data_IF_294027847721
#
_entry.id   IF_294027847721
#
_cell.length_a   1.000
_cell.length_b   1.000
_cell.length_c   1.000
_cell.angle_alpha   90.00
_cell.angle_beta   90.00
_cell.angle_gamma   90.00
#
_symmetry.space_group_name_H-M   'P 1'
#
loop_
_entity.id
_entity.type
_entity.pdbx_description
1 polymer ?
#
# COMPACT_ATOMS: atom_id res chain seq x y z
N UNK A 1 -20.25 18.09 4.08
CA UNK A 1 -18.63 19.12 3.97
C UNK A 1 -17.64 19.02 5.57
N UNK A 2 -18.37 19.53 6.42
CA UNK A 2 -17.38 20.01 7.52
C UNK A 2 -17.70 19.22 8.58
N UNK A 3 -18.78 17.63 8.54
CA UNK A 3 -18.94 16.64 9.63
C UNK A 3 -17.87 16.53 9.44
N UNK A 4 -16.67 15.74 8.70
CA UNK A 4 -15.25 15.54 8.82
C UNK A 4 -14.43 16.72 9.51
N UNK A 5 -14.52 17.47 8.78
CA UNK A 5 -13.88 18.84 9.74
C UNK A 5 -13.74 18.88 10.77
N UNK A 6 -15.09 19.02 11.49
CA UNK A 6 -15.84 19.36 12.75
C UNK A 6 -15.29 18.15 13.96
N UNK A 7 -15.01 16.85 13.37
CA UNK A 7 -14.21 15.52 13.82
C UNK A 7 -13.05 15.43 13.90
N UNK A 8 -12.20 15.92 12.70
CA UNK A 8 -10.58 16.25 12.60
C UNK A 8 -10.70 17.08 13.98
N UNK A 9 -11.06 18.25 13.55
CA UNK A 9 -10.66 19.65 14.91
C UNK A 9 -10.87 18.87 16.37
N UNK A 10 -11.92 18.51 16.36
CA UNK A 10 -11.95 17.86 17.93
C UNK A 10 -10.96 16.23 18.27
N UNK A 11 -10.50 16.23 16.89
CA UNK A 11 -9.27 14.52 17.45
C UNK A 11 -8.01 15.83 18.05
N UNK A 12 -7.62 16.88 16.71
CA UNK A 12 -6.65 17.76 17.18
C UNK A 12 -6.80 18.38 18.24
N UNK A 13 -7.45 18.98 18.90
CA UNK A 13 -7.79 19.12 20.25
C UNK A 13 -7.31 18.14 21.43
N UNK A 14 -7.87 17.00 20.99
CA UNK A 14 -7.55 15.74 21.91
C UNK A 14 -6.22 15.79 21.91
N UNK A 15 -5.21 15.67 20.87
CA UNK A 15 -4.31 15.05 20.59
C UNK A 15 -3.03 15.79 21.25
N UNK A 16 -3.70 17.56 21.04
CA UNK A 16 -2.66 18.79 21.73
C UNK A 16 -3.31 19.00 22.56
N UNK A 17 -3.92 18.72 23.42
CA UNK A 17 -4.45 18.80 24.47
C UNK A 17 -3.65 17.69 25.74
N UNK A 18 -3.05 16.10 25.40
CA UNK A 18 -1.76 15.70 25.62
C UNK A 18 -0.71 16.17 26.34
N UNK A 19 -0.06 15.72 27.18
CA UNK A 19 1.45 15.99 27.87
C UNK A 19 2.08 15.57 26.48
N UNK A 20 3.41 15.81 26.21
CA UNK A 20 4.39 15.35 25.52
C UNK A 20 4.56 13.35 25.15
N UNK A 21 4.76 12.92 26.40
CA UNK A 21 4.93 11.74 26.14
C UNK A 21 3.64 11.02 26.12
N UNK A 22 2.89 11.22 26.18
CA UNK A 22 1.38 10.31 25.38
C UNK A 22 1.20 10.69 24.21
N UNK A 23 1.97 11.89 24.11
CA UNK A 23 1.24 12.32 22.59
C UNK A 23 2.31 11.56 21.94
N UNK A 24 3.29 11.29 22.01
CA UNK A 24 5.31 10.80 21.17
C UNK A 24 4.31 8.91 21.25
N UNK A 25 3.81 8.49 22.27
CA UNK A 25 3.08 7.30 22.30
C UNK A 25 1.99 6.98 21.36
N UNK A 26 1.14 8.00 21.26
CA UNK A 26 -0.04 7.57 20.29
C UNK A 26 0.68 7.92 18.60
N UNK A 27 1.46 8.60 18.81
CA UNK A 27 2.08 8.67 17.02
C UNK A 27 2.96 7.17 17.12
N UNK A 28 3.83 6.90 17.87
CA UNK A 28 4.31 5.55 17.73
C UNK A 28 3.83 4.39 17.83
N UNK A 29 2.82 4.13 18.55
CA UNK A 29 2.05 2.83 18.51
C UNK A 29 0.91 2.93 17.58
N UNK A 30 0.31 3.98 17.20
CA UNK A 30 -1.01 4.15 16.36
C UNK A 30 -1.05 4.79 14.94
N UNK A 31 -0.02 6.21 14.94
CA UNK A 31 -0.15 6.68 13.62
C UNK A 31 0.94 5.35 12.91
N UNK A 32 2.08 5.38 13.73
CA UNK A 32 3.65 4.82 12.73
C UNK A 32 2.72 3.43 11.76
N UNK A 33 2.24 2.54 12.77
CA UNK A 33 1.44 1.40 12.00
C UNK A 33 0.51 1.66 11.37
N UNK A 34 -1.13 2.59 11.72
CA UNK A 34 -1.81 3.12 10.67
C UNK A 34 -0.99 3.69 9.69
N UNK A 35 -0.09 4.14 9.39
CA UNK A 35 0.79 4.29 8.25
C UNK A 35 0.91 3.40 7.40
N UNK A 36 1.82 1.99 7.93
CA UNK A 36 2.30 0.95 7.58
C UNK A 36 1.37 0.06 7.02
N UNK A 37 0.32 0.09 7.32
CA UNK A 37 -0.89 -0.39 6.99
C UNK A 37 -1.71 0.27 5.55
N UNK A 38 -1.83 1.45 5.76
CA UNK A 38 -2.05 1.84 4.85
C UNK A 38 -0.96 1.93 3.22
N UNK A 39 0.01 2.17 3.29
CA UNK A 39 1.11 1.82 2.49
C UNK A 39 1.03 0.30 1.88
N UNK A 40 1.05 -0.90 2.98
CA UNK A 40 0.57 -2.05 2.36
C UNK A 40 -0.78 -2.21 1.88
N UNK A 41 -2.05 -1.43 2.03
CA UNK A 41 -2.89 -1.48 1.52
C UNK A 41 -2.95 -1.12 0.08
N UNK A 42 -2.42 0.16 -0.29
CA UNK A 42 -1.86 0.59 -1.56
C UNK A 42 -0.95 0.13 -2.43
N UNK A 43 0.40 -0.60 -1.68
CA UNK A 43 1.26 -1.78 -2.61
C UNK A 43 0.53 -3.00 -2.67
N UNK A 44 -0.65 -3.25 -2.21
CA UNK A 44 -1.90 -4.39 -2.75
C UNK A 44 -2.72 -4.04 -3.77
N UNK A 45 -3.22 -3.09 -3.35
CA UNK A 45 -4.13 -2.58 -4.46
C UNK A 45 -3.42 -1.96 -6.30
N UNK A 46 -2.05 -1.37 -5.95
CA UNK A 46 -1.15 -1.37 -6.90
C UNK A 46 -1.10 -2.73 -7.46
N UNK A 47 -0.46 -3.66 -7.15
CA UNK A 47 -0.42 -5.07 -7.48
C UNK A 47 -1.40 -5.84 -7.97
N UNK A 48 -2.50 -5.55 -7.32
CA UNK A 48 -3.68 -5.88 -8.00
C UNK A 48 -3.87 -5.77 -9.63
N UNK A 49 -4.00 -4.19 -9.46
CA UNK A 49 -3.99 -3.96 -10.57
C UNK A 49 -2.96 -3.95 -11.89
N UNK A 50 -2.14 -3.95 -11.38
CA UNK A 50 -0.84 -4.17 -12.48
C UNK A 50 -1.38 -6.04 -12.78
N UNK A 51 -1.68 -6.74 -11.74
CA UNK A 51 -2.19 -7.89 -12.61
C UNK A 51 -3.63 -7.95 -13.18
N UNK A 52 -4.59 -7.43 -12.90
CA UNK A 52 -5.63 -6.60 -13.95
C UNK A 52 -4.88 -6.28 -15.32
N UNK A 53 -4.69 -5.55 -15.03
CA UNK A 53 -4.17 -4.88 -16.39
C UNK A 53 -3.50 -5.61 -17.17
N UNK A 54 -2.43 -6.82 -16.83
CA UNK A 54 -2.20 -8.22 -17.73
C UNK A 54 -1.42 -7.72 -18.71
N UNK A 55 0.25 -7.59 -18.34
CA UNK A 55 1.18 -7.95 -19.14
C UNK A 55 1.62 -9.22 -18.94
N UNK A 56 0.77 -10.17 -19.08
CA UNK A 56 1.14 -11.69 -18.71
C UNK A 56 2.02 -12.01 -20.13
N UNK A 57 2.60 -10.92 -20.54
CA UNK A 57 3.28 -11.26 -21.85
C UNK A 57 3.87 -12.24 -22.03
N UNK A 58 3.53 -13.66 -21.88
CA UNK A 58 4.28 -14.68 -22.61
C UNK A 58 6.07 -14.81 -22.72
N UNK A 59 6.95 -14.13 -21.64
CA UNK A 59 8.22 -14.66 -21.44
C UNK A 59 8.45 -16.73 -22.08
N UNK A 60 7.73 -16.50 -21.39
CA UNK A 60 7.62 -18.46 -21.49
C UNK A 60 7.31 -19.15 -22.58
N UNK A 61 6.36 -18.67 -23.32
CA UNK A 61 6.09 -19.52 -24.72
C UNK A 61 7.22 -19.01 -25.91
N UNK A 62 7.53 -17.78 -25.69
CA UNK A 62 8.83 -17.30 -26.49
C UNK A 62 9.92 -18.59 -26.37
N UNK A 63 10.38 -18.48 -24.97
CA UNK A 63 11.42 -19.29 -24.76
C UNK A 63 11.58 -20.88 -25.04
N UNK A 64 10.39 -21.13 -24.53
CA UNK A 64 9.76 -22.94 -25.25
C UNK A 64 10.05 -22.65 -26.60
N UNK A 65 9.39 -22.09 -27.23
CA UNK A 65 9.51 -22.02 -28.92
C UNK A 65 11.03 -21.80 -29.44
N UNK A 66 11.75 -21.68 -28.60
CA UNK A 66 13.15 -21.27 -29.01
C UNK A 66 14.26 -22.75 -28.75
N UNK A 67 14.26 -23.59 -27.64
CA UNK A 67 14.49 -24.67 -27.31
C UNK A 67 13.59 -25.27 -28.82
N UNK A 68 12.73 -25.60 -28.80
CA UNK A 68 12.37 -26.69 -29.89
C UNK A 68 12.60 -27.02 -31.26
N UNK A 69 12.95 -25.26 -31.82
CA UNK A 69 13.29 -24.92 -33.09
C UNK A 69 15.02 -25.01 -32.86
N UNK A 70 16.09 -25.39 -32.17
CA UNK A 70 17.57 -26.01 -31.79
C UNK A 70 16.89 -26.83 -31.71
N UNK A 71 16.21 -27.92 -30.67
CA UNK A 71 16.68 -29.12 -31.63
C UNK A 71 16.50 -30.18 -32.36
N UNK A 72 15.46 -29.60 -33.48
CA UNK A 72 14.89 -29.86 -34.84
C UNK A 72 16.06 -29.40 -35.99
N UNK A 73 17.22 -28.76 -35.70
CA UNK A 73 18.11 -28.77 -36.93
C UNK A 73 19.23 -29.39 -36.71
#
# INVERSE_FOLDING_TARGET
MNQIAHWWDGVELWVTGLAFIPQVLVVMVVVVPLCALIARLVDLALAWVFRVLGRDEEPSAAAAAATDSEARS
#
